data_IF_777162264023
#
_entry.id   IF_777162264023
#
_cell.length_a   1.000
_cell.length_b   1.000
_cell.length_c   1.000
_cell.angle_alpha   90.00
_cell.angle_beta   90.00
_cell.angle_gamma   90.00
#
_symmetry.space_group_name_H-M   'P 1'
#
loop_
_entity.id
_entity.type
_entity.pdbx_description
1 polymer ?
#
# COMPACT_ATOMS: atom_id res chain seq x y z
N UNK A 1 -2.59 -3.90 0.69
CA UNK A 1 -1.83 -3.04 0.07
C UNK A 1 0.27 -3.24 0.23
N UNK A 2 0.88 -3.60 -0.60
CA UNK A 2 2.28 -4.10 -0.48
C UNK A 2 3.27 -3.06 -1.02
N UNK A 3 4.29 -3.06 0.32
CA UNK A 3 4.79 -1.82 0.54
C UNK A 3 6.40 -2.60 0.29
N UNK A 4 7.51 -1.78 -0.18
CA UNK A 4 9.04 -1.66 -0.23
C UNK A 4 9.66 -0.90 1.02
N UNK A 5 10.59 -1.23 2.09
CA UNK A 5 11.16 -0.90 2.88
C UNK A 5 12.87 -0.78 2.60
N UNK A 6 13.56 0.36 2.30
CA UNK A 6 14.87 0.02 1.59
C UNK A 6 15.52 1.10 2.89
N UNK A 7 16.27 0.69 3.20
CA UNK A 7 16.97 1.22 5.00
C UNK A 7 18.46 0.51 5.61
N UNK A 8 19.51 0.79 5.17
CA UNK A 8 20.40 -0.03 5.88
C UNK A 8 20.87 -0.13 7.32
N UNK A 9 19.86 0.58 7.84
CA UNK A 9 20.40 0.43 9.62
C UNK A 9 19.23 -0.63 10.26
N UNK A 10 19.51 -1.72 10.48
CA UNK A 10 18.51 -3.00 10.84
C UNK A 10 17.91 -2.31 11.98
N UNK A 11 18.01 -1.78 12.68
CA UNK A 11 17.03 -1.62 13.64
C UNK A 11 15.96 -0.48 13.18
N UNK A 12 16.71 0.33 12.76
CA UNK A 12 15.51 1.45 12.26
C UNK A 12 14.51 0.86 10.82
N UNK A 13 14.86 -0.34 10.16
CA UNK A 13 14.39 -0.80 8.87
C UNK A 13 13.54 -1.95 9.55
N UNK A 14 13.75 -2.86 10.74
CA UNK A 14 12.95 -3.23 11.88
C UNK A 14 11.58 -2.13 11.99
N UNK A 15 11.90 -1.24 12.68
CA UNK A 15 10.75 -0.47 13.83
C UNK A 15 10.02 0.17 12.41
N UNK A 16 10.17 0.68 11.33
CA UNK A 16 9.41 0.76 10.12
C UNK A 16 8.79 -0.59 9.67
N UNK A 17 9.47 -1.23 9.32
CA UNK A 17 8.62 -2.97 8.89
C UNK A 17 7.39 -3.45 10.24
N UNK A 18 8.04 -3.13 11.22
CA UNK A 18 7.00 -3.57 12.61
C UNK A 18 5.49 -2.66 12.71
N UNK A 19 6.15 -1.00 12.40
CA UNK A 19 5.06 0.03 12.00
C UNK A 19 4.44 0.10 11.27
N UNK A 20 4.46 -0.44 9.95
CA UNK A 20 3.99 -0.47 8.35
C UNK A 20 2.85 -1.67 8.97
N UNK A 21 3.62 -3.04 9.12
CA UNK A 21 2.78 -4.08 9.31
C UNK A 21 1.65 -4.05 10.17
N UNK A 22 2.02 -3.53 11.57
CA UNK A 22 1.09 -3.15 12.35
C UNK A 22 -0.61 -2.91 12.08
N UNK A 23 -0.21 -1.58 11.29
CA UNK A 23 -1.01 -0.49 10.53
C UNK A 23 -1.89 -1.20 9.44
N UNK A 24 -1.62 -2.93 8.68
CA UNK A 24 -2.24 -3.40 7.82
C UNK A 24 -1.56 -3.96 6.56
N UNK A 25 -0.25 -3.06 6.29
CA UNK A 25 0.80 -3.63 5.01
C UNK A 25 1.33 -5.24 5.26
N UNK A 26 1.32 -5.50 3.87
CA UNK A 26 2.35 -6.17 3.79
C UNK A 26 3.45 -5.51 2.99
N UNK A 27 4.96 -6.15 3.99
CA UNK A 27 5.99 -4.90 4.16
C UNK A 27 7.50 -5.86 3.83
N UNK A 28 7.96 -5.88 2.25
CA UNK A 28 9.03 -6.36 2.32
C UNK A 28 10.43 -5.22 2.14
N UNK A 29 11.47 -5.71 2.98
CA UNK A 29 12.39 -5.19 3.88
C UNK A 29 13.93 -5.18 2.27
N UNK A 30 14.24 -4.07 2.08
CA UNK A 30 15.68 -4.04 1.30
C UNK A 30 16.95 -3.62 2.20
N UNK A 31 17.94 -3.99 2.32
CA UNK A 31 19.20 -3.65 3.23
C UNK A 31 20.23 -2.24 2.27
N UNK A 32 20.35 -2.42 1.03
CA UNK A 32 21.05 -1.68 0.25
C UNK A 32 20.29 -1.25 -0.72
N UNK A 33 21.08 -0.15 -1.46
CA UNK A 33 20.15 0.58 -2.96
C UNK A 33 20.74 -0.53 -3.99
N UNK A 34 20.98 -1.93 -4.11
CA UNK A 34 20.84 -2.60 -5.23
C UNK A 34 20.06 -4.16 -5.02
N UNK A 35 19.75 -3.95 -3.44
CA UNK A 35 18.55 -5.18 -3.05
C UNK A 35 17.71 -4.39 -3.49
N UNK A 36 17.46 -2.61 -3.18
CA UNK A 36 15.94 -2.23 -3.31
C UNK A 36 15.71 -2.27 -4.46
N UNK A 37 16.96 -1.42 -5.26
CA UNK A 37 16.33 -1.65 -7.14
C UNK A 37 16.02 -2.56 -7.83
N UNK A 38 16.85 -3.96 -7.49
CA UNK A 38 15.85 -5.30 -7.66
C UNK A 38 14.56 -5.49 -7.62
N UNK A 39 14.23 -5.18 -6.20
CA UNK A 39 13.18 -5.71 -5.87
C UNK A 39 11.79 -4.83 -6.39
N UNK A 40 12.38 -3.41 -6.17
CA UNK A 40 11.35 -2.34 -6.91
C UNK A 40 11.09 -2.34 -8.24
N UNK A 41 11.90 -3.25 -9.27
CA UNK A 41 11.77 -3.35 -10.77
C UNK A 41 11.54 -4.25 -10.75
N UNK A 42 11.32 -5.42 -10.21
CA UNK A 42 10.80 -6.96 -10.42
C UNK A 42 9.63 -7.06 -9.60
N UNK A 43 8.90 -6.24 -8.56
CA UNK A 43 7.90 -6.76 -7.54
C UNK A 43 6.89 -5.67 -7.94
N UNK A 44 5.57 -5.81 -7.98
CA UNK A 44 4.76 -4.90 -7.70
C UNK A 44 4.83 -4.24 -6.45
N UNK A 45 4.74 -3.05 -5.88
CA UNK A 45 4.44 -2.17 -4.76
C UNK A 45 3.44 -1.11 -4.73
N UNK A 46 2.54 -0.86 -3.78
CA UNK A 46 1.56 0.42 -4.09
C UNK A 46 2.56 1.70 -3.25
N UNK A 47 3.60 1.45 -2.48
CA UNK A 47 4.40 3.21 -2.13
C UNK A 47 5.90 1.80 -1.54
N UNK A 48 6.48 2.79 -1.89
CA UNK A 48 8.13 2.84 -1.34
C UNK A 48 8.59 3.22 -0.09
N UNK A 49 9.08 3.03 1.24
CA UNK A 49 10.29 4.17 2.05
C UNK A 49 11.59 3.74 1.51
N UNK A 50 12.11 4.86 1.20
CA UNK A 50 13.61 5.09 0.58
C UNK A 50 14.63 5.94 1.24
N UNK A 51 15.33 4.97 1.78
CA UNK A 51 16.58 5.96 2.21
C UNK A 51 17.18 6.60 1.26
N UNK A 52 18.30 7.72 1.43
CA UNK A 52 19.19 8.00 0.58
C UNK A 52 20.32 7.73 0.45
N UNK A 53 20.78 7.59 2.22
CA UNK A 53 22.28 7.38 2.08
C UNK A 53 22.69 5.35 2.45
N UNK A 54 21.91 4.84 0.92
CA UNK A 54 22.38 3.57 1.07
C UNK A 54 24.15 3.06 0.62
N UNK A 55 23.97 1.98 1.10
CA UNK A 55 25.43 1.27 0.67
C UNK A 55 24.94 1.15 -0.69
N UNK A 56 26.05 0.64 -1.22
CA UNK A 56 26.08 -0.17 -3.34
C UNK A 56 25.52 1.18 -3.80
N UNK A 57 24.29 1.10 -3.80
CA UNK A 57 23.80 2.17 -5.20
C UNK A 57 22.94 3.24 -3.97
N UNK A 58 22.94 4.74 -3.89
CA UNK A 58 22.29 5.59 -3.53
C UNK A 58 21.13 5.28 -4.03
N UNK A 59 20.07 6.46 -2.58
CA UNK A 59 18.61 6.08 -3.12
C UNK A 59 18.30 6.70 -4.29
N UNK A 60 18.84 8.24 -4.12
CA UNK A 60 18.37 8.59 -5.48
C UNK A 60 18.71 8.20 -6.67
N UNK A 61 19.75 7.34 -7.07
CA UNK A 61 20.57 6.68 -8.36
C UNK A 61 19.52 5.42 -8.08
N UNK A 62 18.90 4.63 -7.05
CA UNK A 62 18.01 3.65 -7.04
C UNK A 62 16.73 3.96 -7.32
N UNK A 63 16.07 5.39 -7.35
CA UNK A 63 14.53 6.25 -7.73
C UNK A 63 14.83 6.11 -8.48
N UNK A 64 15.92 6.99 -9.99
CA UNK A 64 16.05 7.57 -11.12
C UNK A 64 16.22 6.13 -11.96
N UNK A 65 16.72 5.12 -11.26
CA UNK A 65 16.45 4.07 -11.99
C UNK A 65 15.27 3.73 -12.60
N UNK A 66 14.48 2.95 -11.25
CA UNK A 66 12.99 2.98 -10.89
C UNK A 66 12.35 3.92 -12.25
N UNK A 67 12.18 5.41 -11.94
CA UNK A 67 11.65 6.56 -13.42
C UNK A 67 12.17 6.09 -14.29
N UNK A 68 13.29 5.38 -14.70
CA UNK A 68 13.83 5.10 -16.67
C UNK A 68 13.28 3.85 -16.99
N UNK A 69 12.67 3.25 -16.20
CA UNK A 69 12.02 1.88 -16.38
C UNK A 69 10.80 1.85 -16.13
N UNK A 70 9.92 2.98 -16.10
CA UNK A 70 8.98 2.68 -16.25
C UNK A 70 8.17 2.86 -15.21
N UNK A 71 8.78 2.45 -13.62
CA UNK A 71 8.45 2.39 -12.66
C UNK A 71 7.62 3.71 -11.66
N UNK A 72 6.34 3.87 -11.57
CA UNK A 72 5.81 4.89 -11.31
C UNK A 72 4.50 4.69 -9.87
N UNK A 73 5.38 3.37 -8.99
CA UNK A 73 4.60 3.72 -7.38
C UNK A 73 5.36 4.45 -6.78
N UNK A 74 4.58 5.67 -5.87
CA UNK A 74 4.86 6.53 -4.91
C UNK A 74 6.04 6.08 -3.94
N UNK A 75 7.16 7.47 -4.11
CA UNK A 75 8.15 6.62 -2.97
C UNK A 75 8.17 8.22 -2.15
N UNK A 76 8.19 7.44 -0.82
CA UNK A 76 9.04 8.24 0.69
C UNK A 76 10.11 8.38 0.67
N UNK A 77 10.76 9.55 0.52
CA UNK A 77 12.43 8.94 0.57
C UNK A 77 12.61 9.54 2.34
N UNK A 78 13.63 9.06 2.71
CA UNK A 78 14.11 9.26 4.12
C UNK A 78 15.22 10.04 3.55
N UNK A 79 15.71 11.30 4.71
CA UNK A 79 16.87 11.83 4.27
C UNK A 79 17.41 12.10 5.86
N UNK A 80 18.67 12.04 6.32
CA UNK A 80 19.94 12.42 7.23
C UNK A 80 19.35 13.62 7.44
N UNK A 81 19.42 14.78 6.03
CA UNK A 81 19.74 15.88 6.79
C UNK A 81 18.52 16.89 5.68
N UNK A 82 18.38 17.87 6.20
CA UNK A 82 17.59 18.99 5.67
C UNK A 82 18.37 19.85 4.97
N UNK A 83 19.41 19.30 4.15
CA UNK A 83 19.89 20.30 2.82
C UNK A 83 18.34 20.21 1.78
N UNK A 84 18.99 21.62 1.63
CA UNK A 84 17.72 21.96 0.29
C UNK A 84 17.82 21.57 -0.44
N UNK A 85 19.36 21.08 -1.09
CA UNK A 85 19.94 20.35 -1.98
C UNK A 85 19.42 18.89 -2.64
N UNK A 86 19.18 18.67 -1.45
CA UNK A 86 18.95 16.60 -1.11
C UNK A 86 17.23 16.85 -1.44
N UNK A 87 16.38 17.32 -0.95
CA UNK A 87 15.23 17.19 -1.01
C UNK A 87 14.97 17.70 -2.66
N UNK A 88 15.74 18.96 -3.46
CA UNK A 88 15.52 19.24 -5.02
C UNK A 88 16.12 18.23 -5.78
N UNK A 89 17.36 17.64 -5.14
CA UNK A 89 16.91 16.07 -6.35
C UNK A 89 16.41 14.95 -6.32
N UNK A 90 15.72 14.86 -4.68
CA UNK A 90 14.71 13.72 -4.86
C UNK A 90 13.34 14.36 -5.36
N UNK A 91 13.47 15.07 -5.30
CA UNK A 91 11.89 15.64 -6.38
C UNK A 91 12.02 15.19 -7.91
N UNK A 92 13.37 16.26 -8.27
CA UNK A 92 13.86 16.25 -9.64
C UNK A 92 14.08 14.28 -10.32
N UNK A 93 14.18 13.79 -9.26
CA UNK A 93 14.37 12.44 -8.90
C UNK A 93 12.98 11.57 -9.61
N UNK A 94 12.26 12.26 -8.88
CA UNK A 94 10.41 11.61 -9.45
C UNK A 94 9.94 11.35 -7.66
N UNK A 95 10.65 11.52 -6.61
CA UNK A 95 10.05 11.68 -4.80
C UNK A 95 8.62 12.13 -5.03
N UNK A 96 8.01 11.46 -4.21
CA UNK A 96 6.57 12.05 -4.12
C UNK A 96 6.07 12.79 -2.91
N UNK A 97 7.05 12.69 -1.64
CA UNK A 97 7.15 13.18 -0.47
C UNK A 97 8.63 12.47 0.43
N UNK A 98 9.14 13.22 1.14
CA UNK A 98 9.84 13.39 1.58
C UNK A 98 9.76 13.70 3.42
N UNK A 99 10.80 12.88 3.93
CA UNK A 99 10.66 12.81 5.64
C UNK A 99 12.45 12.87 6.51
N UNK A 100 12.56 13.75 6.74
CA UNK A 100 13.98 13.96 7.66
C UNK A 100 14.29 13.30 8.65
N UNK A 101 15.30 12.83 9.11
CA UNK A 101 15.66 12.15 10.05
C UNK A 101 16.23 12.72 11.13
N UNK A 102 15.71 13.09 12.38
CA UNK A 102 14.89 11.83 13.16
C UNK A 102 13.39 12.53 13.07
N UNK A 103 12.54 10.72 12.67
CA UNK A 103 10.87 11.07 12.79
C UNK A 103 10.38 10.36 13.43
N UNK A 104 9.18 10.56 13.69
CA UNK A 104 8.39 9.80 14.42
C UNK A 104 7.34 9.32 13.61
N UNK A 105 7.19 7.29 13.79
CA UNK A 105 6.69 6.68 12.95
C UNK A 105 5.59 6.93 12.81
N UNK A 106 4.30 7.48 13.09
CA UNK A 106 3.15 8.78 12.96
C UNK A 106 2.93 9.38 11.99
N UNK A 107 4.25 10.03 11.78
CA UNK A 107 4.01 10.89 10.99
C UNK A 107 4.74 9.95 9.41
N UNK A 108 5.38 9.08 9.40
CA UNK A 108 5.68 8.12 8.23
C UNK A 108 4.59 7.86 7.85
N UNK A 109 3.85 6.59 9.03
CA UNK A 109 2.37 6.02 8.38
C UNK A 109 1.43 7.11 7.71
N UNK A 110 1.05 8.19 8.32
CA UNK A 110 0.21 9.60 7.76
C UNK A 110 0.48 9.86 6.09
N UNK A 111 1.87 9.71 6.46
CA UNK A 111 2.76 10.27 4.74
C UNK A 111 2.30 8.82 3.33
N UNK A 112 2.38 7.82 4.36
CA UNK A 112 2.49 6.57 3.26
C UNK A 112 0.80 6.25 3.29
N UNK A 113 -0.29 6.53 4.27
CA UNK A 113 -1.46 6.92 3.62
C UNK A 113 -1.80 7.59 2.80
N UNK A 114 -1.01 9.02 2.74
CA UNK A 114 -1.78 10.14 1.78
C UNK A 114 -1.03 9.86 0.55
N UNK A 115 0.24 9.05 0.62
CA UNK A 115 0.79 8.84 -0.89
C UNK A 115 -0.51 7.59 -1.48
N UNK A 116 -0.72 6.49 -0.89
CA UNK A 116 -1.61 5.51 -1.48
C UNK A 116 -2.53 5.93 -1.92
N UNK A 117 -3.34 7.25 -0.97
CA UNK A 117 -4.56 7.74 -1.57
C UNK A 117 -4.33 8.54 -2.57
N UNK A 118 -3.24 9.33 -2.46
CA UNK A 118 -3.12 10.10 -3.98
C UNK A 118 -2.89 9.51 -5.43
N UNK A 119 -2.46 8.25 -5.27
CA UNK A 119 -1.93 6.93 -6.10
C UNK A 119 -2.98 6.51 -6.81
N UNK A 120 -4.51 6.33 -6.31
CA UNK A 120 -5.48 5.56 -5.97
C UNK A 120 -6.66 6.60 -6.75
N UNK A 121 -6.32 8.05 -6.80
CA UNK A 121 -7.65 9.35 -6.96
C UNK A 121 -8.29 9.11 -6.16
N UNK A 122 -8.25 9.20 -4.62
CA UNK A 122 -8.78 9.66 -3.51
C UNK A 122 -8.54 11.05 -2.74
N UNK A 123 -9.33 11.71 -2.59
CA UNK A 123 -9.19 13.34 -1.85
C UNK A 123 -9.21 13.13 -0.18
N UNK A 124 -10.01 12.28 -0.07
CA UNK A 124 -10.39 12.32 1.39
C UNK A 124 -10.00 11.08 1.86
N UNK A 125 -9.51 10.97 3.45
CA UNK A 125 -8.91 9.52 4.21
C UNK A 125 -10.15 8.57 4.39
N UNK A 126 -11.59 8.86 4.01
CA UNK A 126 -12.42 7.98 4.33
C UNK A 126 -12.46 7.52 2.72
N UNK A 127 -12.81 5.85 2.55
CA UNK A 127 -13.01 5.36 1.40
C UNK A 127 -14.52 5.11 1.30
N UNK A 128 -15.26 5.55 0.15
CA UNK A 128 -16.75 5.08 0.11
C UNK A 128 -17.28 4.17 -1.03
N UNK A 129 -17.78 3.39 -0.79
CA UNK A 129 -18.44 2.62 -1.71
C UNK A 129 -20.21 2.23 -1.43
N UNK A 130 -21.09 2.78 -2.06
CA UNK A 130 -22.41 3.28 -1.46
C UNK A 130 -22.82 3.29 -0.05
N UNK A 131 -23.17 2.69 0.76
CA UNK A 131 -23.47 2.70 2.05
C UNK A 131 -22.54 1.98 3.15
N UNK A 132 -21.21 1.77 2.33
CA UNK A 132 -19.67 1.16 3.22
C UNK A 132 -18.96 2.07 3.08
N UNK A 133 -18.10 2.40 4.31
CA UNK A 133 -17.40 3.01 4.41
C UNK A 133 -16.09 2.73 5.39
N UNK A 134 -14.95 3.07 5.03
CA UNK A 134 -13.53 2.80 5.25
C UNK A 134 -12.83 3.85 5.88
N UNK A 135 -12.46 3.87 7.09
CA UNK A 135 -11.83 5.32 7.39
C UNK A 135 -9.97 4.65 7.52
N UNK A 136 -9.39 4.99 6.43
CA UNK A 136 -8.23 4.54 6.30
C UNK A 136 -6.77 4.84 7.86
N UNK A 137 -7.11 5.58 8.22
CA UNK A 137 -6.42 6.07 9.67
C UNK A 137 -6.93 5.38 10.79
N UNK A 138 -8.05 4.71 10.89
CA UNK A 138 -8.31 4.19 11.98
C UNK A 138 -8.69 2.44 11.63
N UNK A 139 -8.68 2.27 10.76
CA UNK A 139 -9.21 0.83 10.49
C UNK A 139 -10.69 0.23 10.16
N UNK A 140 -11.27 1.40 10.30
CA UNK A 140 -12.55 1.45 10.73
C UNK A 140 -13.51 1.08 9.97
N UNK A 141 -14.38 -0.12 9.48
CA UNK A 141 -15.27 -0.23 8.28
C UNK A 141 -16.72 0.15 9.09
N UNK A 142 -17.37 0.49 8.31
CA UNK A 142 -19.14 0.66 8.64
C UNK A 142 -19.52 0.70 7.69
N UNK A 143 -21.02 0.33 7.58
CA UNK A 143 -22.00 0.20 6.82
C UNK A 143 -22.90 1.02 7.04
N UNK A 144 -23.48 2.20 6.06
CA UNK A 144 -24.63 3.05 6.97
C UNK A 144 -24.57 3.58 7.96
N UNK A 145 -23.28 4.14 8.51
CA UNK A 145 -22.82 4.18 9.48
C UNK A 145 -22.44 3.61 11.15
N UNK A 146 -23.00 2.19 10.99
CA UNK A 146 -22.71 1.40 11.90
C UNK A 146 -21.67 -0.08 11.55
N UNK A 147 -20.94 -0.06 12.95
CA UNK A 147 -19.65 -0.47 12.33
C UNK A 147 -19.70 -2.09 12.49
N UNK A 148 -18.68 -2.44 11.28
CA UNK A 148 -18.67 -3.78 11.18
C UNK A 148 -17.29 -4.49 11.04
N UNK A 149 -17.00 -5.08 12.36
CA UNK A 149 -16.02 -5.88 12.70
C UNK A 149 -14.99 -6.94 11.31
N UNK A 150 -14.08 -6.31 11.39
CA UNK A 150 -13.62 -7.65 10.10
C UNK A 150 -12.08 -7.97 10.84
N UNK A 151 -11.78 -9.28 10.46
CA UNK A 151 -10.45 -9.63 10.48
C UNK A 151 -9.29 -8.86 9.91
N UNK A 152 -7.95 -8.76 10.24
CA UNK A 152 -6.69 -8.23 9.67
C UNK A 152 -6.95 -8.63 7.70
N UNK A 153 -7.08 -9.72 7.71
CA UNK A 153 -7.09 -10.17 6.45
C UNK A 153 -8.45 -9.61 5.30
N UNK A 154 -9.47 -9.81 5.73
CA UNK A 154 -10.57 -8.61 5.33
C UNK A 154 -10.63 -7.74 5.24
N UNK A 155 -10.11 -6.87 6.25
CA UNK A 155 -9.85 -5.57 6.32
C UNK A 155 -9.15 -4.90 4.96
N UNK A 156 -7.21 -5.98 5.20
CA UNK A 156 -6.52 -5.70 4.03
C UNK A 156 -7.35 -5.93 2.32
N UNK A 157 -8.34 -6.78 2.46
CA UNK A 157 -8.93 -7.07 1.44
C UNK A 157 -9.69 -6.11 0.95
N UNK A 158 -10.66 -6.06 1.67
CA UNK A 158 -11.73 -4.83 1.58
C UNK A 158 -10.84 -3.80 1.24
N UNK A 159 -9.87 -3.02 2.03
CA UNK A 159 -9.09 -1.56 1.72
C UNK A 159 -8.55 -1.63 0.94
N UNK A 160 -7.88 -2.79 -0.03
CA UNK A 160 -7.47 -3.16 -1.77
C UNK A 160 -8.57 -2.87 -2.52
N UNK A 161 -9.54 -3.54 -2.39
CA UNK A 161 -10.63 -3.15 -3.43
C UNK A 161 -11.31 -1.68 -3.48
N UNK A 162 -11.77 -0.96 -2.05
CA UNK A 162 -12.13 0.05 -2.21
C UNK A 162 -11.24 1.27 -2.79
N UNK A 163 -9.82 0.99 -2.33
CA UNK A 163 -8.66 1.96 -3.35
C UNK A 163 -8.70 1.54 -4.88
N UNK A 164 -9.09 0.63 -5.34
CA UNK A 164 -9.51 0.50 -6.56
C UNK A 164 -10.93 0.44 -7.01
N UNK A 165 -12.04 1.56 -6.50
CA UNK A 165 -13.04 1.18 -6.43
C UNK A 165 -12.90 1.13 -8.37
N UNK A 166 -13.93 0.62 -9.00
CA UNK A 166 -14.81 0.59 -10.46
C UNK A 166 -13.52 0.00 -11.49
N UNK A 167 -12.77 -0.70 -10.80
CA UNK A 167 -11.59 -1.46 -12.01
C UNK A 167 -12.09 -2.68 -11.10
N UNK A 168 -11.76 -3.68 -12.02
CA UNK A 168 -11.69 -5.23 -12.09
C UNK A 168 -10.41 -5.30 -11.68
N UNK A 169 -10.10 -5.99 -9.88
CA UNK A 169 -8.79 -6.12 -9.16
C UNK A 169 -8.76 -7.88 -9.98
N UNK A 170 -7.57 -8.53 -10.07
CA UNK A 170 -7.56 -9.75 -10.45
C UNK A 170 -7.25 -10.93 -9.25
N UNK A 171 -7.30 -12.08 -9.18
CA UNK A 171 -7.17 -12.76 -8.09
C UNK A 171 -5.52 -13.44 -7.80
N UNK A 172 -4.53 -12.88 -9.06
CA UNK A 172 -3.11 -13.16 -8.36
C UNK A 172 -2.85 -11.91 -7.89
N UNK A 173 -3.36 -10.20 -8.11
CA UNK A 173 -3.14 -8.98 -8.44
C UNK A 173 -3.41 -9.14 -6.38
N UNK A 174 -4.38 -9.28 -6.07
CA UNK A 174 -4.97 -9.42 -4.86
C UNK A 174 -4.06 -10.75 -4.21
N UNK A 175 -3.52 -11.36 -4.44
CA UNK A 175 -2.71 -12.68 -3.63
C UNK A 175 -1.15 -11.56 -3.32
N UNK A 176 -0.80 -11.18 -4.64
CA UNK A 176 0.52 -10.47 -4.58
C UNK A 176 0.28 -9.03 -3.52
N UNK A 177 -0.55 -8.15 -3.20
CA UNK A 177 -0.98 -7.49 -2.60
C UNK A 177 -1.26 -7.23 -1.26
N UNK A 178 -1.69 -8.25 -1.54
CA UNK A 178 -2.35 -8.88 0.65
C UNK A 178 -1.76 -10.24 0.85
N UNK A 179 -0.70 -10.88 0.46
CA UNK A 179 0.14 -12.16 1.16
C UNK A 179 1.43 -11.68 1.05
N UNK A 180 2.34 -12.16 2.08
CA UNK A 180 3.85 -12.06 2.00
C UNK A 180 3.93 -13.30 1.25
N UNK A 181 5.23 -13.24 0.79
CA UNK A 181 6.12 -14.23 -0.26
C UNK A 181 6.17 -15.81 0.58
N UNK A 182 5.95 -15.91 2.10
CA UNK A 182 6.25 -17.02 2.85
C UNK A 182 4.46 -17.79 2.85
N UNK A 183 3.77 -16.89 1.99
CA UNK A 183 1.95 -17.66 2.60
C UNK A 183 2.05 -18.38 1.53
N UNK A 184 1.01 -19.67 1.79
CA UNK A 184 0.96 -20.76 1.07
C UNK A 184 -0.16 -20.18 -0.14
N UNK A 185 0.15 -20.63 -0.73
CA UNK A 185 -0.75 -19.63 -1.92
C UNK A 185 -2.25 -20.53 -2.87
N UNK A 186 -2.40 -21.34 -2.10
CA UNK A 186 -3.90 -22.19 -1.73
C UNK A 186 -4.84 -21.33 -2.48
N UNK A 187 -4.92 -22.04 -3.50
CA UNK A 187 -6.17 -21.07 -4.59
C UNK A 187 -7.18 -20.54 -3.97
N UNK A 188 -8.23 -20.82 -2.51
CA UNK A 188 -9.39 -20.97 -2.49
C UNK A 188 -9.61 -19.81 -1.69
N UNK A 189 -7.91 -19.32 -0.80
CA UNK A 189 -8.01 -18.25 0.48
C UNK A 189 -8.99 -16.67 0.04
N UNK A 190 -8.67 -16.22 -1.11
CA UNK A 190 -9.20 -15.10 -1.60
C UNK A 190 -10.75 -15.14 -1.99
N UNK A 191 -11.79 -16.63 -2.51
CA UNK A 191 -12.88 -16.60 -2.35
C UNK A 191 -13.35 -17.08 -1.17
N UNK A 192 -13.09 -17.53 -0.07
CA UNK A 192 -13.22 -17.42 1.34
C UNK A 192 -13.91 -16.21 2.01
N UNK A 193 -12.46 -15.27 1.94
CA UNK A 193 -12.69 -13.87 2.40
C UNK A 193 -13.64 -12.94 1.70
N UNK A 194 -13.41 -13.30 0.37
CA UNK A 194 -14.44 -12.05 -0.32
C UNK A 194 -16.32 -13.09 0.22
N UNK A 195 -16.43 -13.96 0.61
CA UNK A 195 -17.25 -14.89 0.90
C UNK A 195 -17.97 -14.22 1.96
N UNK A 196 -16.82 -14.13 3.47
CA UNK A 196 -17.13 -13.95 4.45
C UNK A 196 -17.36 -12.44 4.84
N UNK A 197 -16.80 -11.02 4.17
CA UNK A 197 -16.97 -10.03 3.73
C UNK A 197 -18.39 -9.67 3.00
N UNK A 198 -18.58 -10.44 2.56
CA UNK A 198 -20.21 -9.92 1.49
C UNK A 198 -21.10 -10.70 2.83
N UNK A 199 -21.12 -11.19 3.41
CA UNK A 199 -21.54 -11.70 5.01
C UNK A 199 -21.83 -11.02 5.67
N UNK A 200 -20.93 -10.47 5.78
CA UNK A 200 -20.38 -8.99 7.00
C UNK A 200 -21.27 -7.47 6.58
N UNK A 201 -20.65 -7.47 5.52
CA UNK A 201 -21.64 -6.46 4.82
C UNK A 201 -23.35 -6.14 4.27
N UNK A 202 -23.69 -7.31 4.16
CA UNK A 202 -24.80 -7.43 3.57
C UNK A 202 -25.14 -6.31 2.77
N UNK A 203 -24.33 -5.95 1.98
CA UNK A 203 -24.98 -5.23 0.67
C UNK A 203 -23.93 -5.78 -0.08
N UNK A 204 -24.37 -5.67 -1.62
CA UNK A 204 -24.03 -6.20 -2.67
C UNK A 204 -22.75 -5.08 -3.59
N UNK A 205 -21.92 -4.93 -3.03
CA UNK A 205 -20.67 -3.70 -3.81
C UNK A 205 -19.44 -4.80 -4.22
N UNK A 206 -19.28 -5.75 -3.78
CA UNK A 206 -18.05 -6.74 -4.59
C UNK A 206 -18.65 -8.20 -5.65
N UNK A 207 -18.34 -7.10 -6.48
CA UNK A 207 -19.37 -8.34 -7.59
C UNK A 207 -18.31 -9.30 -7.94
N UNK A 208 -18.33 -10.61 -8.78
CA UNK A 208 -17.48 -11.50 -9.07
C UNK A 208 -17.24 -11.14 -10.65
N UNK A 209 -16.54 -10.86 -11.33
CA UNK A 209 -16.43 -11.07 -12.80
C UNK A 209 -15.61 -12.42 -13.15
N UNK A 210 -16.41 -13.22 -13.94
CA UNK A 210 -15.85 -14.71 -13.99
C UNK A 210 -14.74 -14.94 -15.34
N UNK A 211 -13.36 -15.30 -14.83
CA UNK A 211 -12.42 -15.70 -15.38
C UNK A 211 -11.64 -14.07 -15.13
N UNK A 212 -11.61 -13.07 -14.49
CA UNK A 212 -10.90 -11.94 -14.67
C UNK A 212 -10.83 -11.57 -13.25
N UNK A 213 -11.57 -11.89 -11.98
CA UNK A 213 -11.07 -11.21 -10.33
C UNK A 213 -12.56 -10.73 -10.36
N UNK A 214 -12.34 -9.90 -9.08
CA UNK A 214 -13.77 -9.02 -8.18
C UNK A 214 -13.62 -7.35 -9.04
N UNK A 215 -14.59 -7.04 -9.00
CA UNK A 215 -15.02 -5.92 -9.15
C UNK A 215 -16.16 -4.79 -8.19
N UNK A 216 -15.37 -3.88 -7.06
CA UNK A 216 -16.37 -3.24 -6.14
C UNK A 216 -16.72 -1.86 -6.82
N UNK A 217 -17.84 -1.78 -7.13
CA UNK A 217 -18.87 -0.84 -7.27
C UNK A 217 -20.20 -0.36 -6.22
N UNK A 218 -20.51 0.78 -5.90
CA UNK A 218 -21.89 1.11 -5.28
C UNK A 218 -23.19 0.09 -5.96
N UNK A 219 -23.99 -0.40 -5.16
CA UNK A 219 -25.31 -1.46 -5.38
C UNK A 219 -26.12 -0.83 -6.33
N UNK A 220 -26.80 -1.22 -7.40
CA UNK A 220 -27.33 -0.78 -8.12
C UNK A 220 -28.57 -0.63 -7.53
N UNK A 221 -29.44 1.13 -8.08
CA UNK A 221 -30.60 1.86 -7.47
C UNK A 221 -31.44 0.87 -7.44
N UNK A 222 -31.51 -0.27 -7.55
CA UNK A 222 -32.60 -0.85 -8.07
C UNK A 222 -32.46 -2.43 -7.45
N UNK A 223 -31.98 -2.69 -6.07
CA UNK A 223 -31.33 -4.20 -5.63
C UNK A 223 -32.30 -4.05 -3.77
#
# INVERSE_FOLDING_TARGET
MRLLVVEDDPDLNRQLTTALTDAGYVVDRAFDGEEGHFLGDSEPYDAVVLDIGLPKMDGISVLEAWRRNGRAMPVLILTARDRWSDKVQGFDAGADDYVAKPFHLEEILARIRALLRRSTGHAQSELTCGPVSLDTRTGRVSVSGNPVKMTSHEYRLLAYLMHHTGRVVSRTELVEHLYDQDFDRDSNTIEVFVGRIRKKLDVDIIQTVRGLGYLLTPPSPNS
#
